data_IF_019119370330
#
_entry.id   IF_019119370330
#
_cell.length_a   1.000
_cell.length_b   1.000
_cell.length_c   1.000
_cell.angle_alpha   90.00
_cell.angle_beta   90.00
_cell.angle_gamma   90.00
#
_symmetry.space_group_name_H-M   'P 1'
#
loop_
_entity.id
_entity.type
_entity.pdbx_description
1 polymer ?
#
# COMPACT_ATOMS: atom_id res chain seq x y z
N UNK A 1 57.84 18.50 45.46
CA UNK A 1 56.66 17.55 44.69
C UNK A 1 55.31 18.66 44.31
N UNK A 2 55.52 18.76 43.47
CA UNK A 2 54.35 19.54 42.75
C UNK A 2 53.24 18.97 42.47
N UNK A 3 52.29 19.18 42.97
CA UNK A 3 50.99 17.77 42.35
C UNK A 3 50.21 18.75 41.66
N UNK A 4 49.60 18.46 40.40
CA UNK A 4 48.94 18.71 39.54
C UNK A 4 47.33 18.46 39.39
N UNK A 5 46.39 19.23 39.96
CA UNK A 5 45.27 18.94 39.98
C UNK A 5 44.57 18.95 38.76
N UNK A 6 44.16 17.83 38.01
CA UNK A 6 43.49 17.78 36.38
C UNK A 6 42.31 17.52 36.77
N UNK A 7 41.34 19.04 36.67
CA UNK A 7 39.89 19.22 36.94
C UNK A 7 38.98 18.29 35.14
N UNK A 8 38.57 17.48 35.73
CA UNK A 8 37.68 17.22 34.07
C UNK A 8 36.65 18.16 33.99
N UNK A 9 36.33 18.82 33.27
CA UNK A 9 34.87 19.30 33.02
C UNK A 9 34.05 18.59 31.98
N UNK A 10 33.10 17.70 32.91
CA UNK A 10 32.11 16.61 31.99
C UNK A 10 31.03 18.51 31.45
N UNK A 11 31.49 18.02 30.45
CA UNK A 11 30.26 18.99 29.50
C UNK A 11 28.96 18.11 28.99
N UNK A 12 28.15 17.96 29.99
CA UNK A 12 26.81 17.72 29.68
C UNK A 12 26.22 18.22 28.53
N UNK A 13 26.42 17.17 27.28
CA UNK A 13 25.07 17.36 26.12
C UNK A 13 23.72 17.49 26.85
N UNK A 14 23.03 18.11 27.09
CA UNK A 14 21.72 18.27 26.89
C UNK A 14 21.07 17.65 25.80
N UNK A 15 20.70 16.48 25.19
CA UNK A 15 19.74 15.78 24.31
C UNK A 15 18.20 16.50 24.39
N UNK A 16 17.76 17.57 23.85
CA UNK A 16 16.72 17.77 23.66
C UNK A 16 15.63 17.22 22.91
N UNK A 17 15.42 16.22 23.74
CA UNK A 17 14.59 15.51 22.55
C UNK A 17 13.01 16.03 22.77
N UNK A 18 13.18 16.96 21.21
CA UNK A 18 11.73 17.10 20.87
C UNK A 18 10.62 16.17 20.78
N UNK A 19 9.98 16.35 22.08
CA UNK A 19 8.62 15.72 21.64
C UNK A 19 7.96 16.14 20.96
N UNK A 20 7.73 15.55 19.76
CA UNK A 20 6.85 16.11 19.05
C UNK A 20 5.55 15.46 19.33
N UNK A 21 4.79 16.89 18.94
CA UNK A 21 3.27 16.83 19.17
C UNK A 21 2.45 15.64 18.67
N UNK A 22 1.42 15.69 19.23
CA UNK A 22 0.08 14.55 18.54
C UNK A 22 0.11 14.56 16.78
N UNK A 23 0.63 13.50 16.09
CA UNK A 23 0.46 13.79 14.82
C UNK A 23 -0.87 14.76 14.19
N UNK A 24 -1.03 15.53 12.97
CA UNK A 24 -1.95 15.96 12.34
C UNK A 24 -2.63 14.94 11.21
N UNK A 25 -3.75 14.44 11.11
CA UNK A 25 -4.65 13.42 10.80
C UNK A 25 -3.73 12.49 10.58
N UNK A 26 -3.92 11.28 11.92
CA UNK A 26 -3.06 10.14 12.66
C UNK A 26 -3.54 8.75 11.33
N UNK A 27 -4.52 8.93 11.14
CA UNK A 27 -5.10 7.85 10.51
C UNK A 27 -4.79 7.76 8.95
N UNK A 28 -5.40 9.40 8.02
CA UNK A 28 -4.43 9.76 6.93
C UNK A 28 -3.09 9.72 6.84
N UNK A 29 -2.50 10.05 7.56
CA UNK A 29 -0.80 9.79 7.42
C UNK A 29 -0.26 8.17 7.34
N UNK A 30 -0.76 7.54 8.57
CA UNK A 30 -0.27 5.98 8.29
C UNK A 30 -1.27 5.49 7.49
N UNK A 31 -2.56 5.86 6.94
CA UNK A 31 -3.00 5.31 4.95
C UNK A 31 -1.95 5.49 4.42
N UNK A 32 -1.42 6.51 3.95
CA UNK A 32 -0.25 7.00 3.20
C UNK A 32 0.75 6.06 3.58
N UNK A 33 1.51 6.03 4.78
CA UNK A 33 2.76 4.76 4.56
C UNK A 33 2.68 3.53 4.47
N UNK A 34 0.94 2.82 4.59
CA UNK A 34 1.01 1.67 4.58
C UNK A 34 0.52 1.40 2.69
N UNK A 35 0.22 2.41 1.92
CA UNK A 35 -0.08 2.52 0.84
C UNK A 35 1.07 2.50 -0.13
N UNK A 36 2.45 3.40 0.09
CA UNK A 36 3.44 3.65 -0.39
C UNK A 36 4.05 2.36 -0.37
N UNK A 37 3.97 1.37 0.94
CA UNK A 37 4.87 0.38 1.38
C UNK A 37 4.20 -0.50 0.35
N UNK A 38 2.39 -0.80 0.02
CA UNK A 38 2.01 -1.61 -1.10
C UNK A 38 2.45 -1.52 -2.32
N UNK A 39 2.43 -0.48 -2.63
CA UNK A 39 2.27 0.26 -4.30
C UNK A 39 4.01 -0.31 -4.17
N UNK A 40 4.99 -0.21 -3.50
CA UNK A 40 6.36 -0.62 -3.80
C UNK A 40 6.81 -2.08 -4.06
N UNK A 41 5.62 -3.18 -2.98
CA UNK A 41 6.13 -4.38 -2.56
C UNK A 41 5.00 -4.96 -4.09
N UNK A 42 3.81 -4.72 -4.32
CA UNK A 42 2.90 -5.28 -5.53
C UNK A 42 3.27 -5.09 -6.99
N UNK A 43 3.75 -3.73 -7.25
CA UNK A 43 4.29 -3.95 -8.35
C UNK A 43 5.62 -4.08 -8.81
N UNK A 44 6.24 -4.59 -7.67
CA UNK A 44 7.93 -5.29 -7.74
C UNK A 44 7.21 -6.46 -7.81
N UNK A 45 6.00 -7.34 -7.19
CA UNK A 45 5.64 -8.55 -6.92
C UNK A 45 5.04 -8.91 -9.18
N UNK A 46 4.25 -7.90 -9.40
CA UNK A 46 3.89 -8.06 -10.69
C UNK A 46 4.53 -7.81 -11.83
N UNK A 47 5.65 -7.09 -11.45
CA UNK A 47 6.73 -7.07 -12.38
C UNK A 47 7.53 -8.08 -12.60
N UNK A 48 8.07 -8.94 -11.64
CA UNK A 48 8.26 -10.16 -11.27
C UNK A 48 7.80 -11.44 -12.11
N UNK A 49 6.98 -11.21 -11.72
CA UNK A 49 5.90 -12.53 -12.66
C UNK A 49 6.36 -12.81 -14.32
N UNK A 50 6.53 -13.80 -14.57
CA UNK A 50 7.08 -13.69 -15.94
C UNK A 50 5.99 -14.00 -16.32
N UNK A 51 5.74 -13.23 -18.48
CA UNK A 51 4.69 -13.40 -19.08
C UNK A 51 3.89 -14.59 -19.32
N UNK A 52 4.71 -15.53 -19.50
CA UNK A 52 3.73 -16.57 -19.35
C UNK A 52 3.51 -17.14 -18.54
N UNK A 53 3.79 -17.04 -17.23
CA UNK A 53 3.05 -17.50 -15.91
C UNK A 53 1.61 -16.74 -15.23
N UNK A 54 1.39 -15.44 -16.16
CA UNK A 54 0.03 -14.61 -15.56
C UNK A 54 -0.94 -15.62 -15.46
N UNK A 55 -1.16 -16.74 -16.51
CA UNK A 55 -2.18 -17.69 -16.53
C UNK A 55 -2.00 -18.81 -15.08
N UNK A 56 -1.30 -18.75 -14.69
CA UNK A 56 -0.63 -19.84 -13.52
C UNK A 56 -2.04 -19.33 -12.33
N UNK A 57 -2.47 -20.63 -12.03
CA UNK A 57 -3.42 -20.86 -10.82
C UNK A 57 -2.78 -22.14 -10.16
N UNK A 58 -2.64 -21.61 -8.72
CA UNK A 58 -2.16 -22.65 -7.53
C UNK A 58 -3.21 -24.02 -7.32
N UNK A 59 -4.28 -23.69 -7.44
CA UNK A 59 -5.47 -24.61 -7.98
C UNK A 59 -6.15 -24.32 -8.31
N UNK A 60 -7.25 -25.10 -9.20
CA UNK A 60 -8.16 -25.31 -10.18
C UNK A 60 -9.74 -24.08 -10.05
N UNK A 61 -9.58 -24.02 -8.18
CA UNK A 61 -10.70 -23.07 -7.85
C UNK A 61 -10.33 -21.71 -7.40
N UNK A 62 -8.91 -21.36 -7.77
CA UNK A 62 -8.07 -20.32 -7.16
C UNK A 62 -8.30 -19.44 -8.65
N UNK A 63 -7.81 -18.11 -8.60
CA UNK A 63 -7.94 -17.08 -9.59
C UNK A 63 -6.31 -17.38 -10.20
N UNK A 64 -6.67 -16.92 -11.46
CA UNK A 64 -5.10 -16.44 -12.28
C UNK A 64 -4.30 -15.14 -11.59
N UNK A 65 -2.85 -15.79 -12.11
CA UNK A 65 -2.59 -14.22 -11.75
C UNK A 65 -2.51 -13.57 -12.28
N UNK A 66 -3.20 -13.29 -13.63
CA UNK A 66 -3.73 -12.11 -14.04
C UNK A 66 -5.14 -11.21 -13.41
N UNK A 67 -5.86 -11.91 -12.82
CA UNK A 67 -6.65 -11.85 -12.89
C UNK A 67 -6.76 -11.03 -11.29
N UNK A 68 -5.75 -11.74 -10.45
CA UNK A 68 -5.52 -11.41 -9.41
C UNK A 68 -5.28 -9.55 -9.50
N UNK A 69 -4.12 -9.74 -10.83
CA UNK A 69 -3.78 -8.48 -10.63
C UNK A 69 -4.94 -6.99 -11.47
N UNK A 70 -5.63 -7.69 -11.69
CA UNK A 70 -7.00 -7.23 -12.53
C UNK A 70 -7.97 -6.47 -11.07
N UNK A 71 -8.09 -7.38 -10.47
CA UNK A 71 -8.75 -7.26 -9.13
C UNK A 71 -8.11 -6.08 -7.84
N UNK A 72 -6.46 -6.23 -8.23
CA UNK A 72 -6.26 -4.84 -7.36
C UNK A 72 -6.14 -3.58 -7.98
N UNK A 73 -6.34 -3.85 -9.24
CA UNK A 73 -6.32 -2.19 -10.25
C UNK A 73 -8.01 -1.62 -9.76
N UNK A 74 -8.73 -2.49 -10.06
CA UNK A 74 -10.18 -2.14 -9.34
C UNK A 74 -10.49 -1.95 -8.12
N UNK A 75 -9.67 -2.78 -7.33
CA UNK A 75 -10.31 -2.49 -5.75
C UNK A 75 -9.04 -0.97 -5.24
N UNK A 76 -8.13 -1.15 -5.63
CA UNK A 76 -7.67 0.31 -5.94
C UNK A 76 -8.17 1.28 -5.85
N UNK A 77 -8.48 1.73 -7.40
CA UNK A 77 -9.65 2.98 -8.28
C UNK A 77 -11.09 2.87 -7.31
N UNK A 78 -11.31 1.61 -6.38
CA UNK A 78 -12.84 1.77 -5.84
C UNK A 78 -12.17 2.41 -4.47
N UNK A 79 -11.73 1.68 -3.61
CA UNK A 79 -11.43 1.94 -2.46
C UNK A 79 -11.16 3.06 -2.17
N UNK A 80 -9.70 4.30 -2.90
CA UNK A 80 -9.10 5.01 -2.72
C UNK A 80 -10.23 5.82 -2.84
N UNK A 81 -11.11 6.16 -4.10
CA UNK A 81 -12.04 6.94 -4.24
C UNK A 81 -13.14 7.36 -2.63
N UNK A 82 -13.24 6.12 -2.46
CA UNK A 82 -14.27 5.98 -1.43
C UNK A 82 -13.57 6.98 0.34
N UNK A 83 -12.37 6.39 0.33
CA UNK A 83 -11.38 7.12 1.49
C UNK A 83 -11.51 7.98 1.24
N UNK A 84 -11.25 8.66 0.24
CA UNK A 84 -10.78 10.32 -0.07
C UNK A 84 -11.39 11.04 -0.15
N UNK A 85 -12.92 10.82 -0.65
CA UNK A 85 -14.12 11.41 -1.13
C UNK A 85 -13.48 11.85 -2.33
N UNK A 86 -13.02 11.16 -3.43
CA UNK A 86 -12.87 11.66 -4.85
C UNK A 86 -13.66 10.82 -5.94
N UNK A 87 -14.08 11.50 -7.09
CA UNK A 87 -14.18 10.48 -8.21
C UNK A 87 -13.47 9.71 -8.30
N UNK A 88 -13.94 7.84 -8.99
CA UNK A 88 -13.18 6.89 -9.14
C UNK A 88 -12.20 7.47 -10.38
N UNK A 89 -11.14 7.24 -11.18
CA UNK A 89 -10.59 7.56 -12.59
C UNK A 89 -11.62 7.06 -13.53
N UNK A 90 -11.67 7.84 -14.27
CA UNK A 90 -12.40 7.27 -15.61
C UNK A 90 -11.41 6.29 -16.52
N UNK A 91 -10.90 5.10 -16.19
CA UNK A 91 -10.16 4.51 -17.48
C UNK A 91 -10.92 2.88 -17.93
N UNK A 92 -10.52 2.63 -18.74
CA UNK A 92 -10.48 1.42 -19.52
C UNK A 92 -10.39 0.48 -18.25
N UNK A 93 -11.31 -0.78 -18.52
CA UNK A 93 -11.26 -1.78 -17.62
C UNK A 93 -10.24 -2.31 -17.70
N UNK A 94 -9.26 -3.23 -17.22
CA UNK A 94 -8.28 -4.40 -17.28
C UNK A 94 -9.05 -5.43 -17.40
N UNK A 95 -8.56 -6.25 -18.43
CA UNK A 95 -8.63 -8.03 -18.78
C UNK A 95 -7.69 -8.58 -18.52
N UNK A 96 -8.13 -9.75 -17.75
CA UNK A 96 -7.18 -10.99 -17.75
C UNK A 96 -6.46 -11.52 -18.93
N UNK A 97 -6.96 -10.99 -20.12
CA UNK A 97 -6.40 -11.74 -21.32
C UNK A 97 -5.29 -10.61 -21.67
N UNK A 98 -5.25 -9.21 -21.06
CA UNK A 98 -4.37 -8.34 -21.28
C UNK A 98 -3.18 -8.25 -21.30
N UNK A 99 -1.66 -7.96 -22.02
CA UNK A 99 -0.51 -8.49 -22.03
C UNK A 99 0.17 -8.07 -20.54
N UNK A 100 0.58 -8.36 -19.92
CA UNK A 100 1.64 -8.49 -18.97
C UNK A 100 2.34 -6.85 -18.62
N UNK A 101 2.55 -6.13 -20.11
CA UNK A 101 3.02 -4.32 -19.97
C UNK A 101 1.59 -3.83 -19.74
N UNK A 102 0.61 -4.03 -20.26
CA UNK A 102 -0.76 -3.21 -20.13
C UNK A 102 -1.14 -3.43 -18.49
N UNK A 103 -1.26 -5.08 -18.34
CA UNK A 103 -1.27 -5.04 -16.69
C UNK A 103 -0.60 -4.52 -15.83
N UNK A 104 0.65 -4.28 -15.96
CA UNK A 104 1.92 -3.21 -15.10
C UNK A 104 1.73 -1.98 -15.23
N UNK A 105 1.17 -1.89 -15.94
CA UNK A 105 1.07 0.08 -16.54
C UNK A 105 -0.17 0.13 -15.37
N UNK A 106 -1.62 -0.44 -15.81
CA UNK A 106 -2.24 -0.29 -15.38
C UNK A 106 -2.65 -0.70 -13.65
N UNK A 107 -1.85 -1.18 -13.06
CA UNK A 107 -1.80 -1.06 -11.50
C UNK A 107 -0.72 -0.59 -11.47
N UNK A 108 0.26 0.27 -11.64
CA UNK A 108 1.21 1.40 -11.51
C UNK A 108 -0.18 2.44 -11.70
N UNK A 109 -0.60 2.95 -12.40
CA UNK A 109 -1.47 3.80 -12.86
C UNK A 109 -2.72 4.23 -11.68
N UNK A 110 -3.31 2.58 -10.92
CA UNK A 110 -4.20 2.59 -9.74
C UNK A 110 -3.45 2.77 -8.25
N UNK A 111 -2.17 3.12 -8.11
CA UNK A 111 -1.42 3.36 -7.36
C UNK A 111 -1.38 4.67 -6.86
N UNK A 112 -0.92 5.39 -8.17
CA UNK A 112 -0.44 6.53 -8.31
C UNK A 112 -2.00 7.42 -7.82
N UNK A 113 -3.23 6.83 -8.54
CA UNK A 113 -4.09 7.18 -8.19
C UNK A 113 -4.83 7.54 -6.65
N UNK A 114 -4.14 6.21 -6.17
CA UNK A 114 -4.66 6.00 -4.36
C UNK A 114 -3.60 7.42 -3.62
N UNK A 115 -2.33 7.51 -4.28
CA UNK A 115 -1.35 8.78 -3.66
C UNK A 115 -2.02 9.71 -3.98
N UNK A 116 -2.48 9.83 -5.05
CA UNK A 116 -2.72 11.39 -5.65
C UNK A 116 -4.00 11.43 -4.46
N UNK A 117 -4.77 10.77 -4.49
CA UNK A 117 -6.16 11.03 -3.91
C UNK A 117 -6.15 10.62 -2.24
N UNK A 118 -5.00 10.19 -1.42
CA UNK A 118 -4.96 10.02 -0.14
C UNK A 118 -4.26 11.40 0.30
N UNK A 119 -3.38 12.09 -0.84
CA UNK A 119 -3.03 13.01 -0.51
C UNK A 119 -3.51 14.09 -0.08
N UNK A 120 -4.91 14.14 -0.44
CA UNK A 120 -6.14 14.90 -0.36
C UNK A 120 -6.99 14.72 0.91
N UNK A 121 -6.91 13.47 1.62
CA UNK A 121 -7.33 13.37 2.91
C UNK A 121 -7.22 13.45 4.32
N UNK A 122 -7.94 13.83 5.03
CA UNK A 122 -7.58 14.45 6.18
C UNK A 122 -8.25 13.00 7.13
N UNK A 123 -7.95 13.25 8.45
CA UNK A 123 -9.36 12.59 9.41
C UNK A 123 -10.75 13.50 9.82
N UNK A 124 -10.47 14.50 9.02
CA UNK A 124 -12.19 15.11 9.80
C UNK A 124 -13.69 14.71 9.59
N UNK A 125 -13.20 13.80 7.76
CA UNK A 125 -14.65 13.41 7.00
C UNK A 125 -14.22 11.52 7.47
N UNK A 126 -13.55 11.21 8.40
CA UNK A 126 -13.68 9.51 8.77
C UNK A 126 -15.13 9.31 9.29
N UNK A 127 -15.55 10.38 9.97
CA UNK A 127 -17.29 10.03 10.58
C UNK A 127 -18.50 10.07 9.26
N UNK A 128 -18.03 10.01 8.61
CA UNK A 128 -18.82 10.77 7.24
C UNK A 128 -19.30 9.13 6.85
N UNK A 129 -20.85 9.14 6.47
CA UNK A 129 -21.45 8.29 5.82
C UNK A 129 -21.40 8.17 5.01
N UNK A 130 -20.62 6.65 4.08
CA UNK A 130 -20.90 6.72 2.95
C UNK A 130 -21.08 5.75 2.50
N UNK A 131 -21.59 5.17 1.16
CA UNK A 131 -22.10 3.59 0.11
C UNK A 131 -20.68 3.53 0.09
N UNK A 132 -20.56 2.31 1.17
CA UNK A 132 -19.59 1.24 0.88
C UNK A 132 -19.73 0.36 -0.58
N UNK A 133 -19.67 -1.33 -0.33
CA UNK A 133 -19.97 -1.87 -1.27
C UNK A 133 -21.04 -2.52 -0.89
N UNK A 134 -22.00 -2.85 -2.05
CA UNK A 134 -23.09 -3.10 -2.53
C UNK A 134 -24.12 -2.42 -1.80
N UNK A 135 -24.31 -1.40 -1.75
CA UNK A 135 -25.20 -0.19 -1.04
C UNK A 135 -24.85 -0.51 0.69
N UNK A 136 -24.38 -0.49 1.25
CA UNK A 136 -24.27 -0.79 2.44
C UNK A 136 -23.63 0.58 3.02
N UNK A 137 -24.17 1.16 3.78
CA UNK A 137 -23.75 2.32 4.39
C UNK A 137 -22.42 1.84 5.73
N UNK A 138 -21.42 2.56 5.78
CA UNK A 138 -20.96 2.49 6.82
C UNK A 138 -19.73 4.14 6.70
N UNK A 139 -19.19 4.49 8.39
CA UNK A 139 -18.43 5.08 8.11
C UNK A 139 -17.39 5.41 7.41
N UNK A 140 -16.83 6.55 7.24
CA UNK A 140 -15.59 6.55 5.63
C UNK A 140 -14.33 6.18 6.07
N UNK A 141 -14.23 6.02 7.64
CA UNK A 141 -12.88 5.25 8.53
C UNK A 141 -13.01 3.87 7.96
N UNK A 142 -14.12 2.97 7.36
CA UNK A 142 -14.08 2.19 7.30
C UNK A 142 -13.35 1.71 5.77
N UNK A 143 -13.96 2.54 4.96
CA UNK A 143 -12.82 2.39 3.61
C UNK A 143 -11.52 2.54 3.85
N UNK A 144 -11.26 3.34 4.80
CA UNK A 144 -10.20 3.17 5.12
C UNK A 144 -9.09 1.75 5.75
N UNK A 145 -9.80 1.33 6.37
CA UNK A 145 -9.51 0.21 7.19
C UNK A 145 -9.24 -0.80 6.15
N UNK A 146 -10.64 -1.00 5.31
CA UNK A 146 -10.46 -1.78 4.24
C UNK A 146 -9.29 -1.79 2.95
N UNK A 147 -8.86 -0.44 2.57
CA UNK A 147 -7.95 -0.53 1.88
C UNK A 147 -6.66 -0.43 2.59
N UNK A 148 -6.29 -0.75 3.48
CA UNK A 148 -5.10 -1.36 4.43
C UNK A 148 -4.89 -3.08 4.38
N UNK A 149 -6.20 -3.18 5.36
CA UNK A 149 -6.18 -4.47 4.52
C UNK A 149 -6.39 -5.02 3.20
N UNK A 150 -7.06 -4.69 2.50
CA UNK A 150 -6.89 -5.13 1.25
C UNK A 150 -5.93 -5.32 0.25
N UNK A 151 -4.70 -4.13 0.46
CA UNK A 151 -3.44 -4.03 0.05
C UNK A 151 -2.55 -5.61 0.59
N UNK A 152 -2.47 -5.73 2.11
CA UNK A 152 -1.90 -6.43 2.77
C UNK A 152 -2.12 -8.00 2.23
N UNK A 153 -3.25 -8.09 1.55
CA UNK A 153 -3.92 -9.76 1.57
C UNK A 153 -3.56 -9.51 0.32
N UNK A 154 -3.61 -8.59 -0.53
CA UNK A 154 -3.30 -8.45 -2.42
C UNK A 154 -2.19 -8.59 -2.67
N UNK A 155 -1.51 -8.13 -1.72
CA UNK A 155 0.50 -8.38 -1.95
C UNK A 155 0.72 -9.66 -1.25
N UNK A 156 0.52 -9.88 -0.01
CA UNK A 156 0.33 -11.81 0.60
C UNK A 156 -0.07 -12.63 -0.50
N UNK A 157 -1.14 -12.51 -1.19
CA UNK A 157 -1.06 -13.72 -2.21
C UNK A 157 -0.33 -13.26 -3.61
N UNK A 158 0.07 -12.11 -3.96
CA UNK A 158 1.06 -12.22 -5.07
C UNK A 158 2.42 -13.03 -4.87
N UNK A 159 2.96 -12.38 -3.53
CA UNK A 159 4.29 -13.03 -2.79
C UNK A 159 3.48 -14.67 -2.91
N UNK A 160 2.72 -15.21 -2.67
CA UNK A 160 2.50 -16.46 -2.64
C UNK A 160 2.30 -17.22 -3.83
N UNK A 161 1.60 -16.80 -4.95
CA UNK A 161 1.95 -16.58 -6.62
C UNK A 161 3.37 -16.84 -7.52
N UNK A 162 4.15 -15.74 -6.58
CA UNK A 162 5.55 -16.12 -6.90
C UNK A 162 6.83 -16.82 -6.54
N UNK A 163 6.31 -17.11 -5.20
CA UNK A 163 6.93 -18.37 -4.53
C UNK A 163 6.71 -19.90 -5.34
N UNK A 164 5.41 -19.86 -5.20
CA UNK A 164 5.20 -21.14 -5.85
C UNK A 164 5.63 -21.40 -7.50
N UNK A 165 6.06 -20.24 -8.41
CA UNK A 165 6.79 -20.64 -9.55
C UNK A 165 8.49 -20.54 -8.95
N UNK A 166 8.54 -20.03 -7.93
CA UNK A 166 10.15 -20.01 -7.35
C UNK A 166 10.82 -18.68 -7.75
N UNK A 167 10.32 -17.72 -7.41
CA UNK A 167 10.34 -16.44 -7.33
C UNK A 167 10.00 -15.95 -6.29
N UNK A 168 11.95 -14.79 -5.66
CA UNK A 168 11.89 -14.62 -4.88
C UNK A 168 10.88 -13.21 -4.58
N UNK A 169 9.73 -12.81 -3.20
CA UNK A 169 9.53 -11.92 -3.16
C UNK A 169 9.86 -10.25 -2.86
N UNK A 170 9.47 -9.00 -3.47
CA UNK A 170 9.73 -7.92 -3.26
C UNK A 170 10.12 -7.69 -1.48
N UNK A 171 9.21 -7.84 -0.75
CA UNK A 171 9.20 -7.76 0.77
C UNK A 171 10.55 -9.16 0.83
N UNK A 172 10.87 -9.85 0.38
CA UNK A 172 11.94 -10.92 1.19
C UNK A 172 13.38 -10.67 0.32
N UNK A 173 13.73 -9.40 0.03
CA UNK A 173 14.43 -9.36 -1.03
C UNK A 173 15.50 -7.66 -0.07
N UNK A 174 14.69 -7.16 0.71
CA UNK A 174 14.60 -6.35 1.79
C UNK A 174 15.65 -6.75 2.41
N UNK A 175 16.47 -6.42 3.04
CA UNK A 175 17.68 -6.66 3.79
C UNK A 175 17.29 -5.60 5.21
N UNK A 176 16.90 -5.99 5.86
CA UNK A 176 16.11 -5.38 7.98
C UNK A 176 17.28 -4.91 7.89
#
# INVERSE_FOLDING_TARGET
MKRTLIVFALSGFATFAFAQGPAKDPVASSLRQLEQRSQGNTIGAVEAMPADKFSYKPTADQMTFAHLVVHIIGFNNSICSKAADVPAPKVEESKEADSKDKLVAAVKASYDFCSEALGKMDDSKLGDSIDLFGGHQAPRAMAALIAASGWSDHYAAAAQYLRLNGITPPSAQQKH
#
